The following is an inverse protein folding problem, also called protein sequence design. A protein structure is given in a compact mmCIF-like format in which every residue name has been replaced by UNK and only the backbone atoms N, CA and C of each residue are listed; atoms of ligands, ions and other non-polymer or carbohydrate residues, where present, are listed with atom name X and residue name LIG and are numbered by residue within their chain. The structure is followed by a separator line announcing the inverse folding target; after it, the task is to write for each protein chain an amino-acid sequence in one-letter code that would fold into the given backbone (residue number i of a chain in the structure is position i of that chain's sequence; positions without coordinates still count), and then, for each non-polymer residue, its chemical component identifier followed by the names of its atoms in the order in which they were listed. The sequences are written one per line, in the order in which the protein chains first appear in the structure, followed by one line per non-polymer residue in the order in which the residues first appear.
data_IF_324566434511
#
_entry.id   IF_324566434511
#
_cell.length_a   1.000
_cell.length_b   1.000
_cell.length_c   1.000
_cell.angle_alpha   90.00
_cell.angle_beta   90.00
_cell.angle_gamma   90.00
#
_symmetry.space_group_name_H-M   'P 1'
#
loop_
_entity.id
_entity.type
_entity.pdbx_description
1 polymer ?
#
# COMPACT_ATOMS: atom_id res chain seq x y z
N UNK A 1 -3.80 4.46 21.85
CA UNK A 1 -3.38 2.74 21.58
C UNK A 1 -4.72 2.04 21.03
N UNK A 2 -5.98 2.64 21.64
CA UNK A 2 -7.17 1.58 20.83
C UNK A 2 -6.80 1.28 19.21
N UNK A 3 -7.23 2.96 18.77
CA UNK A 3 -7.28 2.98 17.28
C UNK A 3 -6.25 2.07 16.41
N UNK A 4 -4.49 2.38 16.99
CA UNK A 4 -3.47 2.00 16.25
C UNK A 4 -3.46 0.43 16.54
N UNK A 5 -4.50 -0.03 17.64
CA UNK A 5 -4.62 -1.35 17.54
C UNK A 5 -5.24 -2.09 16.53
N UNK A 6 -6.17 -1.18 16.55
CA UNK A 6 -7.52 -1.99 14.94
C UNK A 6 -6.23 -1.53 14.05
N UNK A 7 -5.73 -0.56 13.65
CA UNK A 7 -5.47 -0.30 12.19
C UNK A 7 -4.36 -1.48 11.91
N UNK A 8 -3.61 -1.51 12.85
CA UNK A 8 -2.74 -3.02 12.80
C UNK A 8 -3.07 -4.44 12.81
N UNK A 9 -4.92 -4.89 13.44
CA UNK A 9 -5.32 -5.83 13.16
C UNK A 9 -5.42 -6.03 11.96
N UNK A 10 -6.49 -4.88 11.29
CA UNK A 10 -6.71 -5.28 9.80
C UNK A 10 -5.83 -5.01 8.65
N UNK A 11 -4.34 -4.08 9.11
CA UNK A 11 -3.53 -4.37 8.36
C UNK A 11 -2.82 -6.10 7.91
N UNK A 12 -3.13 -6.42 9.20
CA UNK A 12 -1.83 -8.17 9.07
C UNK A 12 -3.54 -8.71 8.89
N UNK A 13 -4.28 -8.71 8.70
CA UNK A 13 -5.97 -9.47 8.30
C UNK A 13 -5.46 -9.10 7.20
N UNK A 14 -5.47 -8.14 6.25
CA UNK A 14 -4.92 -8.20 4.58
C UNK A 14 -4.33 -8.03 4.00
N UNK A 15 -2.89 -8.19 4.75
CA UNK A 15 -1.69 -8.10 3.93
C UNK A 15 -1.12 -9.16 3.96
N UNK A 16 -0.74 -9.64 5.27
CA UNK A 16 -0.26 -10.93 5.84
C UNK A 16 -1.12 -12.47 6.12
N UNK A 17 -2.88 -12.28 6.38
CA UNK A 17 -3.57 -13.37 6.18
C UNK A 17 -4.07 -13.88 5.51
N UNK A 18 -4.77 -12.16 4.02
CA UNK A 18 -5.02 -12.70 2.95
C UNK A 18 -4.18 -13.45 1.92
N UNK A 19 -4.23 -14.70 1.26
CA UNK A 19 -3.22 -15.60 0.63
C UNK A 19 -3.72 -15.01 -1.26
N UNK A 20 -2.49 -15.06 -1.31
CA UNK A 20 -2.28 -14.87 -2.94
C UNK A 20 -3.51 -15.38 -3.78
N UNK A 21 -4.05 -16.62 -3.49
CA UNK A 21 -5.13 -17.50 -3.55
C UNK A 21 -6.33 -17.04 -3.47
N UNK A 22 -5.92 -15.97 -2.52
CA UNK A 22 -7.58 -15.04 -1.99
C UNK A 22 -7.76 -14.05 -3.15
N UNK A 23 -6.53 -13.52 -3.11
CA UNK A 23 -6.47 -12.50 -4.22
C UNK A 23 -7.53 -12.68 -5.60
N UNK A 24 -7.12 -13.76 -5.87
CA UNK A 24 -6.93 -14.27 -7.44
C UNK A 24 -8.09 -14.75 -7.44
N UNK A 25 -8.83 -15.29 -6.74
CA UNK A 25 -10.81 -16.21 -6.50
C UNK A 25 -11.27 -15.43 -5.35
N UNK A 26 -11.72 -14.05 -5.19
CA UNK A 26 -11.72 -13.22 -4.55
C UNK A 26 -13.51 -13.54 -3.70
N UNK A 27 -14.17 -13.90 -5.00
CA UNK A 27 -15.56 -14.25 -4.49
C UNK A 27 -15.56 -15.73 -3.82
N UNK A 28 -14.77 -17.07 -4.48
CA UNK A 28 -14.92 -18.17 -3.87
C UNK A 28 -14.54 -18.26 -2.22
N UNK A 29 -13.24 -17.51 -2.30
CA UNK A 29 -12.43 -17.04 -0.73
C UNK A 29 -12.86 -16.23 0.42
N UNK A 30 -14.27 -15.83 -0.31
CA UNK A 30 -14.67 -14.09 0.25
C UNK A 30 -14.99 -14.58 1.89
N UNK A 31 -15.58 -15.90 2.39
CA UNK A 31 -16.38 -16.01 3.74
C UNK A 31 -14.87 -16.36 4.33
N UNK A 32 -13.60 -16.88 3.92
CA UNK A 32 -12.68 -16.91 4.60
C UNK A 32 -11.72 -15.97 4.99
N UNK A 33 -11.50 -15.25 4.03
CA UNK A 33 -11.04 -14.08 4.34
C UNK A 33 -12.03 -12.91 5.41
N UNK A 34 -13.06 -12.93 5.17
CA UNK A 34 -13.97 -12.17 6.28
C UNK A 34 -14.07 -12.50 7.73
N UNK A 35 -13.17 -14.54 7.58
CA UNK A 35 -13.79 -14.90 8.78
C UNK A 35 -12.30 -14.85 9.75
N UNK A 36 -11.47 -14.72 9.12
CA UNK A 36 -9.73 -14.23 9.46
C UNK A 36 -9.72 -12.88 10.08
N UNK A 37 -10.62 -12.29 9.11
CA UNK A 37 -10.82 -10.41 9.82
C UNK A 37 -11.78 -10.54 11.02
N UNK A 38 -12.76 -11.04 11.33
CA UNK A 38 -13.36 -11.66 12.37
C UNK A 38 -12.66 -12.02 13.76
N UNK A 39 -12.09 -13.16 13.15
CA UNK A 39 -10.91 -13.44 14.51
C UNK A 39 -10.34 -12.26 14.42
N UNK A 40 -8.80 -11.74 14.00
CA UNK A 40 -8.13 -10.74 14.09
C UNK A 40 -8.67 -9.61 14.69
N UNK A 41 -10.06 -9.11 14.79
CA UNK A 41 -10.05 -7.65 15.32
C UNK A 41 -10.79 -8.04 16.67
N UNK A 42 -11.70 -9.20 16.41
CA UNK A 42 -12.39 -9.54 17.95
C UNK A 42 -10.68 -9.92 18.95
N UNK A 43 -9.92 -10.85 18.61
CA UNK A 43 -8.54 -10.96 19.54
C UNK A 43 -8.10 -9.46 20.15
N UNK A 44 -7.91 -8.68 18.85
CA UNK A 44 -7.29 -7.62 19.15
C UNK A 44 -7.88 -6.15 20.22
N UNK A 45 -9.63 -7.14 19.94
CA UNK A 45 -10.28 -5.84 21.24
C UNK A 45 -10.61 -6.74 22.55
N UNK A 46 -10.42 -7.98 22.26
CA UNK A 46 -10.52 -8.69 24.16
C UNK A 46 -8.77 -8.17 24.49
N UNK A 47 -8.11 -8.78 23.71
CA UNK A 47 -6.57 -7.75 24.18
C UNK A 47 -6.91 -6.64 24.74
N UNK A 48 -7.50 -5.62 24.17
CA UNK A 48 -7.58 -4.15 24.68
C UNK A 48 -8.56 -4.00 25.64
N UNK A 49 -9.45 -5.15 25.84
CA UNK A 49 -10.67 -5.04 27.23
C UNK A 49 -9.81 -5.96 28.70
N UNK A 50 -8.66 -6.34 28.17
CA UNK A 50 -8.60 -6.99 29.07
C UNK A 50 -7.25 -6.11 30.46
N UNK A 51 -6.77 -5.09 29.35
CA UNK A 51 -5.70 -4.26 29.30
C UNK A 51 -6.79 -2.71 30.34
N UNK A 52 -8.04 -2.47 30.12
CA UNK A 52 -8.67 -1.00 30.25
C UNK A 52 -10.02 -1.23 30.29
N UNK A 53 -10.74 -2.26 30.28
CA UNK A 53 -12.07 -2.63 30.22
C UNK A 53 -13.16 -2.89 31.02
N UNK A 54 -14.33 -2.36 30.78
CA UNK A 54 -15.50 -2.67 31.53
C UNK A 54 -16.77 -2.79 31.34
N UNK A 55 -16.69 -2.88 30.21
CA UNK A 55 -18.30 -3.37 29.57
C UNK A 55 -17.77 -4.14 28.04
N UNK A 56 -17.55 -6.11 28.20
CA UNK A 56 -17.23 -6.73 27.29
C UNK A 56 -17.81 -6.67 25.96
N UNK A 57 -19.69 -6.44 26.29
CA UNK A 57 -20.52 -6.34 24.90
C UNK A 57 -20.52 -5.19 24.44
N UNK A 58 -20.26 -4.14 24.84
CA UNK A 58 -19.86 -2.74 24.11
C UNK A 58 -18.71 -2.49 23.37
N UNK A 59 -17.71 -2.95 24.24
CA UNK A 59 -16.05 -2.68 24.00
C UNK A 59 -15.42 -3.60 22.93
N UNK A 60 -16.24 -5.14 22.98
CA UNK A 60 -15.78 -6.52 22.23
C UNK A 60 -16.28 -6.95 21.31
N UNK A 61 -17.94 -7.28 21.98
CA UNK A 61 -18.31 -7.92 21.24
C UNK A 61 -19.23 -7.12 19.93
N UNK A 62 -19.92 -5.86 20.25
CA UNK A 62 -20.83 -4.96 19.28
C UNK A 62 -19.73 -4.43 18.38
N UNK A 63 -18.50 -3.42 19.04
CA UNK A 63 -17.65 -3.26 17.48
C UNK A 63 -16.67 -4.62 17.22
N UNK A 64 -16.60 -5.50 17.52
CA UNK A 64 -16.29 -6.58 16.19
C UNK A 64 -17.61 -6.90 15.12
N UNK A 65 -18.63 -7.20 15.45
CA UNK A 65 -19.48 -7.60 14.60
C UNK A 65 -19.74 -6.38 13.70
N UNK A 66 -20.10 -5.06 14.10
CA UNK A 66 -19.75 -4.01 13.19
C UNK A 66 -18.67 -3.76 12.03
N UNK A 67 -17.61 -3.96 12.73
CA UNK A 67 -16.05 -3.94 11.88
C UNK A 67 -16.39 -4.99 11.11
N UNK A 68 -16.73 -6.42 11.10
CA UNK A 68 -16.81 -7.25 10.32
C UNK A 68 -17.56 -7.26 9.00
N UNK A 69 -18.79 -6.30 9.46
CA UNK A 69 -20.14 -6.22 8.55
C UNK A 69 -19.37 -4.80 7.93
N UNK A 70 -19.06 -3.99 8.54
CA UNK A 70 -18.58 -2.90 7.31
C UNK A 70 -17.74 -3.18 6.17
N UNK A 71 -16.87 -4.36 6.98
CA UNK A 71 -15.23 -5.04 5.81
C UNK A 71 -15.98 -5.42 4.61
N UNK A 72 -17.17 -6.23 5.46
CA UNK A 72 -17.53 -7.68 4.40
C UNK A 72 -18.58 -6.36 3.35
N UNK A 73 -19.38 -5.58 3.83
CA UNK A 73 -19.45 -4.84 2.77
C UNK A 73 -18.89 -4.20 1.84
N UNK A 74 -18.01 -3.16 2.35
CA UNK A 74 -16.53 -2.57 1.31
C UNK A 74 -15.94 -3.76 0.42
N UNK A 75 -15.80 -4.67 0.99
CA UNK A 75 -15.29 -5.66 0.13
C UNK A 75 -16.02 -6.18 -0.96
N UNK A 76 -17.23 -6.72 -0.39
CA UNK A 76 -18.39 -6.96 -1.54
C UNK A 76 -18.55 -6.27 -3.05
N UNK A 77 -18.67 -4.89 -2.34
CA UNK A 77 -18.68 -3.55 -3.11
C UNK A 77 -17.55 -3.52 -4.35
N UNK A 78 -16.62 -3.35 -3.41
CA UNK A 78 -14.97 -3.61 -4.39
C UNK A 78 -14.93 -4.65 -5.54
N UNK A 79 -15.33 -5.80 -5.38
CA UNK A 79 -15.62 -7.09 -5.90
C UNK A 79 -16.51 -7.03 -7.19
N UNK A 80 -17.63 -6.29 -6.59
CA UNK A 80 -19.08 -5.92 -7.74
C UNK A 80 -18.67 -4.85 -8.64
N UNK A 81 -17.74 -4.02 -8.20
CA UNK A 81 -16.96 -2.57 -9.14
C UNK A 81 -15.93 -3.21 -9.85
N UNK A 82 -15.10 -3.82 -9.33
CA UNK A 82 -13.63 -3.97 -10.38
C UNK A 82 -14.47 -5.50 -11.45
N UNK A 83 -15.89 -6.55 -11.16
CA UNK A 83 -16.87 -7.27 -12.38
C UNK A 83 -16.98 -5.62 -13.18
N UNK A 84 -17.76 -4.94 -13.00
CA UNK A 84 -18.08 -4.01 -13.58
C UNK A 84 -17.22 -2.76 -15.01
N UNK A 85 -16.19 -3.17 -13.92
CA UNK A 85 -15.02 -1.56 -14.18
C UNK A 85 -14.24 -2.61 -15.70
N UNK A 86 -14.61 -3.65 -15.74
CA UNK A 86 -13.76 -4.87 -17.18
C UNK A 86 -13.91 -4.36 -18.14
N UNK A 87 -14.73 -3.29 -18.48
CA UNK A 87 -14.85 -2.82 -19.90
C UNK A 87 -13.89 -2.19 -20.51
N UNK A 88 -13.24 -1.37 -19.52
CA UNK A 88 -13.10 0.23 -19.52
C UNK A 88 -11.19 -0.43 -20.22
N UNK A 89 -10.82 0.40 -21.21
CA UNK A 89 -9.30 0.22 -21.43
C UNK A 89 -7.94 1.21 -20.54
N UNK A 90 -8.71 1.45 -19.46
CA UNK A 90 -7.80 2.15 -18.34
C UNK A 90 -8.20 0.68 -16.89
N UNK A 91 -8.02 -0.17 -17.17
CA UNK A 91 -8.70 -1.47 -16.03
C UNK A 91 -7.38 -1.08 -14.71
N UNK A 92 -6.27 -0.93 -14.79
CA UNK A 92 -5.08 -0.45 -13.97
C UNK A 92 -5.06 0.93 -13.06
N UNK A 93 -5.35 2.04 -13.88
CA UNK A 93 -5.66 3.48 -13.02
C UNK A 93 -6.78 3.03 -12.11
N UNK A 94 -7.85 2.27 -12.43
CA UNK A 94 -9.61 2.11 -12.07
C UNK A 94 -8.47 0.99 -10.68
N UNK A 95 -8.10 0.03 -10.91
CA UNK A 95 -8.21 -0.91 -10.16
C UNK A 95 -7.42 -0.04 -9.14
N UNK A 96 -6.04 1.11 -9.14
CA UNK A 96 -5.29 1.80 -8.58
C UNK A 96 -6.75 2.50 -7.16
N UNK A 97 -7.19 3.12 -8.02
CA UNK A 97 -8.09 4.29 -7.51
C UNK A 97 -9.29 3.38 -6.54
N UNK A 98 -9.64 2.25 -7.04
CA UNK A 98 -10.19 1.12 -6.28
C UNK A 98 -9.94 0.57 -5.08
N UNK A 99 -8.61 0.52 -5.21
CA UNK A 99 -7.87 -0.09 -4.19
C UNK A 99 -7.07 1.01 -2.95
N UNK A 100 -7.01 2.03 -3.56
CA UNK A 100 -7.07 3.33 -2.43
C UNK A 100 -8.28 3.75 -1.57
N UNK A 101 -9.44 3.73 -2.71
CA UNK A 101 -10.72 4.33 -1.61
C UNK A 101 -11.01 2.83 -0.66
N UNK A 102 -10.85 1.69 -0.83
CA UNK A 102 -10.81 0.73 -0.13
C UNK A 102 -10.45 0.85 0.96
N UNK A 103 -9.15 0.97 1.10
CA UNK A 103 -8.08 1.20 2.41
C UNK A 103 -8.63 2.49 2.75
N UNK A 104 -8.78 3.57 1.89
CA UNK A 104 -9.60 4.73 3.11
C UNK A 104 -11.05 4.52 3.98
N UNK A 105 -11.94 3.57 3.09
CA UNK A 105 -13.28 3.43 3.38
C UNK A 105 -12.80 2.26 4.70
N UNK A 106 -12.02 1.31 4.82
CA UNK A 106 -11.52 0.49 5.95
C UNK A 106 -11.39 1.59 7.00
N UNK A 107 -10.27 2.51 7.13
CA UNK A 107 -9.45 3.52 7.99
C UNK A 107 -11.04 4.21 8.46
N UNK A 108 -11.94 4.67 7.58
CA UNK A 108 -13.17 5.26 8.36
C UNK A 108 -13.95 4.96 9.12
N UNK A 109 -14.05 3.57 8.50
CA UNK A 109 -15.00 2.41 9.63
C UNK A 109 -14.42 1.83 10.80
N UNK A 110 -13.53 1.69 10.88
CA UNK A 110 -12.31 1.78 11.88
C UNK A 110 -12.41 2.82 13.14
N UNK A 111 -12.40 4.13 12.28
CA UNK A 111 -12.31 5.54 13.10
C UNK A 111 -14.16 5.52 13.36
N UNK A 112 -14.94 5.21 12.55
CA UNK A 112 -16.37 5.17 12.97
C UNK A 112 -16.83 4.57 14.21
N UNK A 113 -16.52 3.43 13.85
CA UNK A 113 -16.47 2.12 15.50
C UNK A 113 -15.73 2.64 16.54
N UNK A 114 -14.47 3.37 16.42
CA UNK A 114 -13.95 3.50 17.83
C UNK A 114 -14.56 4.78 18.28
N UNK A 115 -15.62 5.92 17.35
CA UNK A 115 -16.15 6.90 17.91
C UNK A 115 -17.39 6.47 18.63
N UNK A 116 -18.22 5.66 17.86
CA UNK A 116 -19.48 5.21 18.07
C UNK A 116 -19.84 4.25 19.22
N UNK A 117 -18.88 4.01 19.54
CA UNK A 117 -18.74 2.34 20.65
C UNK A 117 -17.69 2.11 21.80
N UNK A 118 -16.56 2.72 21.25
CA UNK A 118 -15.02 2.52 22.00
C UNK A 118 -15.04 4.29 22.75
N UNK A 119 -16.06 4.80 22.66
CA UNK A 119 -16.32 6.30 22.84
C UNK A 119 -14.75 7.30 22.38
N UNK A 120 -14.10 6.79 21.63
CA UNK A 120 -13.13 7.41 21.49
C UNK A 120 -13.22 8.76 20.40
N UNK A 121 -12.84 10.11 21.30
CA UNK A 121 -12.76 11.35 20.79
C UNK A 121 -12.10 11.69 19.63
N UNK A 122 -12.95 11.76 18.59
CA UNK A 122 -12.23 11.97 17.20
C UNK A 122 -11.56 13.38 17.34
N UNK A 123 -11.85 14.38 18.01
CA UNK A 123 -11.22 15.95 17.67
C UNK A 123 -9.79 15.65 18.72
N UNK A 124 -9.79 15.32 20.02
CA UNK A 124 -8.69 14.89 20.43
C UNK A 124 -7.85 14.28 19.87
N UNK A 125 -8.29 13.10 19.12
CA UNK A 125 -6.82 12.64 18.22
C UNK A 125 -6.48 13.04 16.91
N UNK A 126 -6.87 13.47 16.25
CA UNK A 126 -7.42 14.54 15.20
C UNK A 126 -5.98 16.33 15.70
N UNK A 127 -6.21 16.62 16.91
CA UNK A 127 -5.41 17.36 17.81
C UNK A 127 -3.72 16.80 18.07
N UNK A 128 -4.32 15.32 18.39
CA UNK A 128 -2.92 14.87 19.07
C UNK A 128 -1.92 14.28 17.62
N UNK A 129 -2.37 14.38 16.98
CA UNK A 129 -1.82 14.19 15.37
C UNK A 129 -1.58 15.08 15.16
N UNK A 130 -2.35 16.47 15.23
CA UNK A 130 -1.62 17.25 14.58
C UNK A 130 -0.15 18.15 14.98
N UNK A 131 -0.55 17.88 16.14
CA UNK A 131 0.65 18.28 17.53
C UNK A 131 2.01 16.99 16.94
N UNK A 132 1.87 15.76 17.20
CA UNK A 132 2.80 14.94 17.01
C UNK A 132 3.44 15.68 15.57
N UNK A 133 2.68 15.54 14.60
CA UNK A 133 3.07 15.82 13.24
C UNK A 133 4.22 17.49 12.84
N UNK A 134 3.65 18.30 13.89
CA UNK A 134 4.23 19.77 14.02
C UNK A 134 3.48 20.67 12.83
N UNK A 135 2.36 19.93 12.28
CA UNK A 135 1.30 20.78 12.11
C UNK A 135 0.76 21.84 12.90
N UNK A 136 0.58 22.14 14.03
CA UNK A 136 -0.15 23.14 14.65
C UNK A 136 1.08 23.90 15.74
N UNK A 137 0.92 24.96 16.92
CA UNK A 137 1.82 25.01 17.72
C UNK A 137 1.32 24.32 19.35
N UNK A 138 2.21 23.67 20.05
CA UNK A 138 1.97 23.47 20.93
C UNK A 138 2.55 22.33 21.65
N UNK A 139 2.44 21.57 22.99
CA UNK A 139 3.49 20.67 23.47
C UNK A 139 2.83 19.64 22.88
N UNK A 140 4.47 18.61 22.32
CA UNK A 140 3.87 17.63 21.62
C UNK A 140 3.69 16.62 22.40
N UNK A 141 2.80 15.73 21.91
CA UNK A 141 2.32 14.55 23.08
C UNK A 141 3.55 13.70 22.98
N UNK A 142 4.08 13.15 24.06
CA UNK A 142 4.89 11.99 24.63
C UNK A 142 4.13 10.54 23.94
N UNK A 143 4.69 9.69 22.88
CA UNK A 143 3.96 8.63 22.74
C UNK A 143 5.01 7.62 23.34
N UNK A 144 3.90 6.99 24.50
CA UNK A 144 4.37 5.97 25.63
C UNK A 144 4.41 4.17 24.19
N UNK A 145 5.82 3.89 25.13
CA UNK A 145 6.26 2.48 24.81
C UNK A 145 5.56 1.82 23.90
N UNK A 146 3.98 1.36 23.89
CA UNK A 146 3.21 0.55 23.27
C UNK A 146 3.03 1.18 22.23
N UNK A 147 2.17 2.92 22.23
CA UNK A 147 2.13 3.07 21.18
C UNK A 147 3.12 3.55 19.92
N UNK A 148 4.26 3.82 20.24
CA UNK A 148 5.71 3.64 19.47
C UNK A 148 5.76 2.48 18.78
N UNK A 149 5.76 1.37 19.66
CA UNK A 149 5.93 -0.09 19.18
C UNK A 149 4.74 -0.17 18.24
N UNK A 150 3.63 0.07 18.49
CA UNK A 150 2.47 -0.10 17.27
C UNK A 150 2.67 0.29 16.32
N UNK A 151 2.79 1.83 16.79
CA UNK A 151 3.33 2.73 15.28
C UNK A 151 4.42 1.99 14.41
N UNK A 152 5.21 2.04 15.26
CA UNK A 152 6.22 0.97 14.08
C UNK A 152 6.55 0.04 13.41
N UNK A 153 5.14 -0.56 14.01
CA UNK A 153 4.58 -2.30 13.23
C UNK A 153 3.74 -1.72 12.25
N UNK A 154 3.06 -0.82 12.22
CA UNK A 154 2.36 -0.05 11.13
C UNK A 154 2.66 0.05 10.02
N UNK A 155 4.51 1.12 10.21
CA UNK A 155 4.93 1.74 9.60
C UNK A 155 5.62 0.92 9.02
N UNK A 156 5.85 -0.19 9.49
CA UNK A 156 7.07 -1.44 8.75
C UNK A 156 6.01 -2.16 7.53
N UNK A 157 4.56 -2.21 7.89
CA UNK A 157 3.86 -3.11 7.11
C UNK A 157 3.44 -2.15 5.71
N UNK A 158 3.39 -0.45 6.28
CA UNK A 158 2.81 0.29 5.01
C UNK A 158 3.76 0.59 3.90
N UNK A 159 5.40 0.15 4.98
CA UNK A 159 6.65 0.77 3.88
C UNK A 159 6.91 -0.99 3.32
N UNK A 160 6.47 -2.30 3.93
CA UNK A 160 7.03 -3.15 2.84
C UNK A 160 5.98 -3.93 1.78
N UNK A 161 5.07 -4.44 2.78
CA UNK A 161 3.79 -4.91 1.64
C UNK A 161 2.90 -4.20 1.17
N UNK A 162 2.22 -2.99 1.98
CA UNK A 162 1.52 -2.19 1.04
C UNK A 162 1.84 -1.10 0.03
N UNK A 163 2.94 -0.71 0.23
CA UNK A 163 4.18 -0.47 -0.53
C UNK A 163 3.98 -1.55 -2.03
N UNK A 164 4.56 -2.29 -2.27
CA UNK A 164 4.96 -3.63 -3.06
C UNK A 164 3.89 -3.93 -3.74
N UNK A 165 2.44 -3.73 -3.05
CA UNK A 165 1.10 -4.15 -3.60
C UNK A 165 0.56 -2.73 -4.42
N UNK A 166 0.65 -1.29 -3.88
CA UNK A 166 0.70 -0.32 -4.80
C UNK A 166 1.25 -0.05 -6.22
N UNK A 167 2.63 -0.73 -5.72
CA UNK A 167 4.03 -0.37 -7.01
C UNK A 167 3.48 -1.26 -7.81
N UNK A 168 2.56 -2.83 -7.73
CA UNK A 168 2.50 -3.88 -8.90
C UNK A 168 1.09 -3.84 -9.38
N UNK A 169 0.08 -2.89 -8.65
CA UNK A 169 -1.15 -2.35 -9.26
C UNK A 169 -0.66 -1.12 -9.98
N UNK A 170 0.18 -0.23 -9.76
CA UNK A 170 0.59 1.03 -10.38
C UNK A 170 1.28 0.44 -11.54
N UNK A 171 2.57 -0.41 -11.77
CA UNK A 171 3.36 -0.50 -12.69
C UNK A 171 2.46 -1.44 -13.45
N UNK A 172 1.46 -2.32 -13.04
CA UNK A 172 0.73 -3.10 -14.23
C UNK A 172 -0.18 -1.93 -15.14
N UNK A 173 -0.16 -0.72 -14.49
CA UNK A 173 -1.05 0.53 -15.04
C UNK A 173 -0.31 1.10 -16.32
N UNK A 174 0.88 1.44 -16.30
CA UNK A 174 1.09 2.42 -16.56
C UNK A 174 2.69 1.83 -17.99
N UNK A 175 3.04 0.66 -18.03
CA UNK A 175 3.69 0.70 -18.94
C UNK A 175 2.83 0.35 -20.62
N UNK A 176 1.30 -0.18 -20.04
CA UNK A 176 0.40 -0.19 -21.22
C UNK A 176 0.26 1.02 -21.98
N UNK A 177 -0.25 2.67 -20.90
CA UNK A 177 -0.58 3.48 -21.42
C UNK A 177 0.76 4.73 -21.88
N UNK A 178 1.91 3.74 -21.80
CA UNK A 178 2.93 4.70 -22.15
C UNK A 178 3.35 3.97 -23.53
N UNK A 179 3.74 2.89 -23.89
CA UNK A 179 3.28 2.13 -25.19
C UNK A 179 2.62 2.18 -25.96
N UNK A 180 0.91 2.65 -25.27
CA UNK A 180 0.06 3.24 -26.34
C UNK A 180 0.03 4.59 -27.00
N UNK A 181 0.63 5.46 -25.87
CA UNK A 181 0.40 6.87 -26.22
C UNK A 181 1.35 7.16 -27.42
N UNK A 182 2.83 6.13 -27.59
CA UNK A 182 3.41 6.47 -28.44
C UNK A 182 3.41 5.75 -29.60
N UNK A 183 2.63 4.32 -29.47
CA UNK A 183 2.18 4.22 -31.21
C UNK A 183 1.95 4.93 -31.75
N UNK A 184 1.32 6.03 -31.15
CA UNK A 184 0.16 6.59 -31.38
C UNK A 184 1.06 8.34 -31.77
N UNK A 185 2.32 8.79 -31.42
CA UNK A 185 3.24 9.49 -32.24
C UNK A 185 4.08 9.09 -33.08
N UNK A 186 4.53 7.77 -33.36
CA UNK A 186 5.61 6.91 -33.66
C UNK A 186 4.12 6.45 -35.32
N UNK A 187 3.24 6.21 -35.47
CA UNK A 187 2.71 6.39 -36.33
C UNK A 187 1.99 7.65 -36.83
N UNK A 188 2.43 8.89 -35.82
CA UNK A 188 2.06 9.99 -36.43
C UNK A 188 3.10 10.79 -37.30
N UNK A 189 4.51 10.13 -36.82
CA UNK A 189 5.59 10.22 -37.69
C UNK A 189 5.89 9.62 -38.97
N UNK A 190 5.58 8.41 -38.72
CA UNK A 190 5.78 7.66 -39.48
C UNK A 190 4.24 7.81 -40.93
N UNK A 191 3.50 8.26 -40.98
CA UNK A 191 2.31 8.97 -41.54
C UNK A 191 2.82 10.47 -42.42
N UNK A 192 3.59 10.99 -41.56
CA UNK A 192 4.24 12.15 -41.65
C UNK A 192 5.60 12.10 -42.95
N UNK A 193 6.20 10.45 -43.26
CA UNK A 193 7.09 10.48 -44.10
C UNK A 193 6.19 9.51 -45.45
N UNK A 194 6.38 9.89 -46.22
CA UNK A 194 5.71 9.61 -47.68
C UNK A 194 6.39 8.25 -48.40
N UNK A 195 7.09 8.08 -47.75
CA UNK A 195 8.18 6.76 -48.73
C UNK A 195 7.94 5.64 -47.75
N UNK A 196 7.59 4.82 -47.17
CA UNK A 196 8.31 3.63 -46.58
C UNK A 196 7.25 1.98 -46.60
N UNK A 197 7.59 1.38 -47.95
CA UNK A 197 7.59 -0.11 -48.04
C UNK A 197 7.54 -0.96 -46.94
N UNK A 198 6.20 -1.46 -46.60
CA UNK A 198 5.76 -2.68 -45.04
C UNK A 198 6.79 -3.48 -45.30
N UNK A 199 7.28 -3.56 -44.34
CA UNK A 199 7.90 -5.20 -43.94
C UNK A 199 8.29 -5.39 -42.47
N UNK A 200 7.04 -5.28 -41.74
CA UNK A 200 6.95 -5.41 -40.35
C UNK A 200 7.38 -6.99 -39.72
N UNK A 201 8.25 -7.32 -39.58
CA UNK A 201 8.35 -8.99 -38.47
C UNK A 201 8.51 -8.37 -37.18
N UNK A 202 6.94 -8.13 -36.44
CA UNK A 202 7.56 -7.62 -34.72
C UNK A 202 8.17 -9.34 -33.82
N UNK A 203 9.35 -9.02 -33.97
CA UNK A 203 9.81 -10.35 -33.04
C UNK A 203 9.32 -10.11 -31.47
N UNK A 204 7.96 -9.92 -30.84
CA UNK A 204 8.27 -10.25 -29.54
C UNK A 204 8.66 -11.00 -28.47
N UNK A 205 10.00 -10.59 -28.36
CA UNK A 205 10.85 -11.37 -27.40
C UNK A 205 9.75 -11.31 -25.60
N UNK A 206 8.94 -11.90 -25.36
CA UNK A 206 8.39 -12.16 -24.22
C UNK A 206 9.53 -12.76 -23.18
N UNK A 207 10.00 -12.23 -22.19
CA UNK A 207 10.37 -12.58 -20.85
C UNK A 207 9.07 -13.33 -20.17
N UNK A 208 9.60 -14.60 -20.30
CA UNK A 208 8.79 -15.78 -19.15
C UNK A 208 9.44 -14.66 -18.03
N UNK A 209 8.75 -14.49 -16.73
CA UNK A 209 9.02 -14.48 -16.10
C UNK A 209 8.67 -15.86 -15.22
N UNK A 210 9.89 -16.58 -14.81
CA UNK A 210 9.94 -17.34 -14.04
C UNK A 210 9.61 -17.91 -12.43
N UNK A 211 8.31 -18.53 -11.90
CA UNK A 211 7.53 -18.05 -10.75
C UNK A 211 8.52 -17.93 -9.77
N UNK A 212 10.15 -18.44 -9.89
CA UNK A 212 10.56 -18.73 -8.83
C UNK A 212 11.07 -17.33 -8.02
N UNK A 213 11.23 -15.84 -9.35
CA UNK A 213 12.07 -14.76 -9.26
C UNK A 213 11.09 -13.88 -8.72
N UNK A 214 9.34 -14.26 -8.40
CA UNK A 214 8.64 -12.81 -7.87
C UNK A 214 8.81 -12.83 -6.63
N UNK A 215 9.32 -14.04 -5.97
CA UNK A 215 9.95 -13.75 -4.40
C UNK A 215 11.05 -12.99 -4.12
N UNK A 216 12.34 -13.21 -4.55
CA UNK A 216 13.21 -12.68 -4.90
C UNK A 216 13.30 -11.30 -4.81
N UNK A 217 12.47 -10.70 -5.83
CA UNK A 217 12.34 -9.86 -6.15
C UNK A 217 11.59 -8.56 -5.35
N UNK A 218 10.74 -9.16 -4.60
CA UNK A 218 9.77 -9.18 -3.52
C UNK A 218 10.61 -8.43 -2.01
N UNK A 219 11.41 -9.47 -1.56
CA UNK A 219 12.24 -9.07 -0.55
C UNK A 219 13.18 -8.30 -0.94
N UNK A 220 14.24 -8.25 -2.29
CA UNK A 220 14.69 -6.77 -2.76
C UNK A 220 13.70 -5.52 -2.56
N UNK A 221 12.89 -5.34 -3.05
CA UNK A 221 12.19 -4.31 -2.29
C UNK A 221 11.77 -3.57 -1.33
N UNK A 222 11.70 -5.10 -0.16
CA UNK A 222 11.70 -4.34 1.18
C UNK A 222 12.86 -4.59 1.50
N UNK A 223 14.18 -5.19 1.51
CA UNK A 223 15.60 -4.58 1.81
C UNK A 223 16.07 -3.30 1.45
N UNK A 224 15.49 -3.05 0.29
CA UNK A 224 15.78 -1.51 -0.55
C UNK A 224 15.06 -0.45 0.61
N UNK A 225 13.64 -0.52 0.87
CA UNK A 225 12.74 0.76 1.53
C UNK A 225 13.09 0.56 2.88
N UNK A 226 13.25 -0.56 3.70
CA UNK A 226 14.15 -0.38 5.25
C UNK A 226 15.00 -0.08 5.38
N UNK A 227 15.99 0.28 3.86
CA UNK A 227 17.06 0.74 3.59
C UNK A 227 17.11 2.18 4.04
N UNK A 228 16.51 2.72 3.27
CA UNK A 228 16.04 3.86 3.03
C UNK A 228 15.41 4.59 4.45
N UNK A 229 14.31 4.10 5.25
CA UNK A 229 13.61 4.25 6.01
C UNK A 229 15.09 4.41 7.44
N UNK A 230 15.99 3.30 7.00
CA UNK A 230 16.40 3.51 8.39
C UNK A 230 18.01 5.00 8.12
N UNK A 231 18.49 5.13 6.74
CA UNK A 231 19.09 6.09 6.18
C UNK A 231 18.64 7.54 6.69
N UNK A 232 17.13 7.77 6.47
CA UNK A 232 16.64 9.23 6.57
C UNK A 232 16.64 9.45 8.37
N UNK A 233 16.37 8.20 8.98
CA UNK A 233 16.47 8.21 10.62
C UNK A 233 17.95 8.16 11.28
N UNK A 234 18.67 7.75 10.57
CA UNK A 234 19.81 8.43 10.74
C UNK A 234 20.13 9.63 10.08
N UNK A 235 19.74 10.98 9.55
CA UNK A 235 19.72 11.56 9.30
C UNK A 235 20.44 11.92 7.94
N UNK A 236 20.66 10.18 7.28
CA UNK A 236 21.97 10.64 6.12
C UNK A 236 21.01 10.46 4.78
N UNK A 237 20.78 11.77 4.32
CA UNK A 237 20.08 11.64 3.11
C UNK A 237 20.45 11.81 1.89
N UNK A 238 22.32 12.52 1.61
CA UNK A 238 22.65 11.52 0.87
C UNK A 238 23.15 10.27 0.25
N UNK A 239 23.31 9.14 1.29
CA UNK A 239 23.54 8.02 1.28
C UNK A 239 22.20 7.25 0.30
N UNK A 240 21.17 7.56 0.37
CA UNK A 240 19.93 7.58 -0.09
C UNK A 240 19.90 8.08 -1.50
N UNK A 241 20.40 8.79 -2.18
CA UNK A 241 20.56 9.09 -3.60
C UNK A 241 21.57 8.43 -4.23
N UNK A 242 22.90 8.06 -3.15
CA UNK A 242 23.93 7.26 -3.65
C UNK A 242 23.55 5.67 -4.03
N UNK A 243 22.30 5.07 -2.86
CA UNK A 243 21.86 3.88 -3.41
C UNK A 243 21.16 3.83 -4.72
N UNK A 244 20.29 4.73 -4.54
CA UNK A 244 18.94 5.11 -5.94
C UNK A 244 20.63 4.89 -7.70
N UNK A 245 21.44 6.12 -7.44
CA UNK A 245 22.28 5.81 -8.33
C UNK A 245 23.31 4.49 -8.69
N UNK A 246 23.35 4.19 -7.53
CA UNK A 246 24.11 2.60 -7.68
C UNK A 246 23.09 1.21 -8.25
N UNK A 247 22.10 1.43 -7.95
CA UNK A 247 21.08 0.31 -8.27
C UNK A 247 20.60 0.92 -9.78
N UNK A 248 20.75 2.07 -10.24
CA UNK A 248 20.75 2.38 -12.27
C UNK A 248 21.83 2.02 -12.73
N UNK A 249 23.11 2.21 -11.85
CA UNK A 249 24.31 2.29 -12.21
C UNK A 249 24.54 0.06 -12.95
N UNK A 250 23.91 -0.40 -11.58
CA UNK A 250 24.43 -1.85 -12.19
C UNK A 250 23.27 -2.60 -13.34
N UNK A 251 22.29 -1.76 -13.77
CA UNK A 251 21.22 -1.97 -14.62
C UNK A 251 21.08 -1.16 -15.71
N UNK A 252 22.31 -0.41 -15.98
CA UNK A 252 22.49 0.28 -16.80
C UNK A 252 22.43 -0.60 -18.46
N UNK A 253 22.69 -1.84 -18.81
CA UNK A 253 22.93 -2.52 -20.18
C UNK A 253 21.66 -2.59 -20.47
N UNK A 254 20.57 -2.93 -19.27
CA UNK A 254 19.04 -2.95 -19.70
C UNK A 254 18.13 -2.15 -20.01
N UNK A 255 18.85 -0.67 -19.47
CA UNK A 255 18.12 0.46 -19.88
C UNK A 255 18.12 1.36 -21.33
N UNK A 256 18.93 -0.04 -22.06
CA UNK A 256 18.84 0.12 -23.50
C UNK A 256 17.71 -0.05 -24.03
N UNK A 257 16.69 -1.27 -23.45
CA UNK A 257 15.61 -1.33 -23.42
C UNK A 257 14.57 -0.63 -22.68
N UNK A 258 13.76 0.22 -23.68
CA UNK A 258 12.84 1.92 -22.95
C UNK A 258 11.79 1.00 -22.15
N UNK A 259 11.37 -0.09 -22.96
CA UNK A 259 9.77 -0.53 -21.61
C UNK A 259 10.49 -1.13 -20.80
N UNK A 260 11.63 -1.82 -20.37
CA UNK A 260 12.12 -2.10 -19.31
C UNK A 260 12.82 -0.87 -18.33
N UNK A 261 13.41 0.20 -18.88
CA UNK A 261 13.62 1.26 -18.65
C UNK A 261 12.58 2.16 -17.61
N UNK A 262 11.87 2.24 -18.62
CA UNK A 262 10.59 2.88 -18.11
C UNK A 262 9.94 2.00 -16.92
N UNK A 263 9.86 0.77 -16.80
CA UNK A 263 8.93 0.13 -15.53
C UNK A 263 10.13 0.15 -14.36
N UNK A 264 11.44 -0.19 -14.83
CA UNK A 264 12.55 -0.16 -13.60
C UNK A 264 12.24 1.32 -12.67
N UNK A 265 12.34 2.83 -13.72
CA UNK A 265 12.07 3.78 -13.15
C UNK A 265 11.49 4.25 -12.39
N UNK A 266 10.11 4.19 -12.84
CA UNK A 266 8.76 4.53 -12.24
C UNK A 266 8.22 3.61 -11.21
N UNK A 267 8.83 2.37 -11.00
CA UNK A 267 9.03 1.17 -9.76
C UNK A 267 9.82 1.65 -9.16
N UNK A 268 11.02 1.94 -8.96
CA UNK A 268 12.07 2.32 -8.24
C UNK A 268 12.08 3.99 -7.84
N UNK A 269 11.82 4.48 -8.16
CA UNK A 269 11.40 6.20 -7.93
C UNK A 269 10.18 6.41 -7.25
N UNK A 270 9.37 5.94 -7.73
CA UNK A 270 7.86 5.60 -6.60
C UNK A 270 8.28 4.59 -5.28
N UNK A 271 9.03 3.81 -5.29
CA UNK A 271 9.52 2.99 -4.05
C UNK A 271 10.22 3.78 -3.01
N UNK A 272 11.16 4.62 -3.81
CA UNK A 272 11.80 5.04 -2.81
C UNK A 272 11.56 6.88 -2.35
N UNK A 273 10.24 7.55 -3.39
CA UNK A 273 9.60 8.36 -2.34
C UNK A 273 8.91 8.04 -1.55
N UNK A 274 8.26 6.98 -1.47
CA UNK A 274 7.35 6.71 -0.62
C UNK A 274 7.73 6.07 0.66
N UNK A 275 9.23 5.60 0.40
CA UNK A 275 10.11 5.34 1.70
C UNK A 275 10.45 6.10 2.32
N UNK A 276 11.32 7.37 1.69
CA UNK A 276 11.86 8.15 2.11
C UNK A 276 10.42 9.23 3.16
N UNK A 277 9.33 9.42 2.38
CA UNK A 277 7.91 9.69 3.39
C UNK A 277 7.69 8.71 4.39
N UNK A 278 7.82 7.71 4.29
CA UNK A 278 7.64 7.11 5.73
C UNK A 278 8.49 7.28 6.74
N UNK A 279 10.06 7.03 6.18
CA UNK A 279 11.17 7.55 7.33
C UNK A 279 11.35 8.94 7.54
N UNK A 280 10.89 9.72 6.95
CA UNK A 280 10.41 11.62 7.99
C UNK A 280 9.24 11.33 8.65
N UNK A 281 7.87 10.69 8.20
CA UNK A 281 6.85 10.45 9.14
C UNK A 281 7.21 9.75 10.87
N UNK A 282 8.05 8.39 10.16
CA UNK A 282 8.62 7.87 11.59
C UNK A 282 9.56 8.50 12.49
N UNK A 283 10.43 9.58 11.74
CA UNK A 283 11.90 10.10 12.30
C UNK A 283 10.49 11.24 13.13
N UNK A 284 10.08 12.23 12.90
CA UNK A 284 9.01 13.13 13.57
C UNK A 284 7.92 12.66 14.09
N UNK A 285 7.58 11.64 14.14
CA UNK A 285 6.92 11.11 15.26
C UNK A 285 7.24 10.53 16.48
N UNK A 286 8.56 9.96 16.38
CA UNK A 286 9.68 9.18 16.78
C UNK A 286 10.71 10.12 18.11
N UNK A 287 10.92 11.00 16.92
CA UNK A 287 12.13 11.75 17.69
C UNK A 287 11.71 13.13 17.65
N UNK A 288 10.61 13.88 16.86
CA UNK A 288 10.42 14.93 16.87
C UNK A 288 10.14 15.66 18.31
#
# INVERSE_FOLDING_TARGET
MIVLCLILAHMVADFYLQTEKMVKDKRRYFKLHLSHHAVIMFLSLCILFFIQGQNFLNEVVIPSVLLVIFHGIIDFSKIALQEKGARWTQRNTWNLGLFIGDQVLHIITILAVCYFTLQVDLNELLQQLLLTLKLIEGVQPELGLANSLLFILIMFILCTTVTGHLIRIMLGSLTKHISLFEGKYTLRDLAVSPNSEKNMSEEYTYMVMKHQDLSRGKVIGYLERLLVVALILMGSFHAVGFIVAAKSLTRFKQMDDRDWAEYFLLGTLTSFLLAIIYGVILKVVLFG
#
